data_IF_212422768131
#
_entry.id   IF_212422768131
#
_cell.length_a   1.000
_cell.length_b   1.000
_cell.length_c   1.000
_cell.angle_alpha   90.00
_cell.angle_beta   90.00
_cell.angle_gamma   90.00
#
_symmetry.space_group_name_H-M   'P 1'
#
loop_
_entity.id
_entity.type
_entity.pdbx_description
1 polymer ?
#
# COMPACT_ATOMS: atom_id res chain seq x y z
N UNK A 1 -11.04 -16.07 -2.23
CA UNK A 1 -9.19 -15.85 -2.14
C UNK A 1 -9.07 -14.92 -1.30
N UNK A 2 -9.95 -13.72 -0.81
CA UNK A 2 -9.50 -12.65 0.42
C UNK A 2 -10.17 -12.72 1.70
N UNK A 3 -10.03 -13.80 1.93
CA UNK A 3 -10.67 -14.37 3.63
C UNK A 3 -9.82 -14.09 4.29
N UNK A 4 -8.10 -13.86 4.27
CA UNK A 4 -7.46 -13.23 5.03
C UNK A 4 -8.00 -11.67 5.50
N UNK A 5 -8.08 -10.79 4.68
CA UNK A 5 -8.44 -9.12 4.83
C UNK A 5 -9.57 -9.28 5.62
N UNK A 6 -10.84 -10.07 5.09
CA UNK A 6 -11.92 -10.04 5.81
C UNK A 6 -12.09 -10.15 7.29
N UNK A 7 -11.44 -11.59 7.38
CA UNK A 7 -10.80 -12.39 8.73
C UNK A 7 -10.23 -11.56 10.06
N UNK A 8 -9.03 -10.66 9.09
CA UNK A 8 -8.48 -10.00 9.85
C UNK A 8 -9.19 -8.67 10.54
N UNK A 9 -10.25 -8.29 9.46
CA UNK A 9 -11.47 -7.14 10.06
C UNK A 9 -12.27 -7.45 11.05
N UNK A 10 -12.83 -8.51 10.50
CA UNK A 10 -13.66 -8.75 11.72
C UNK A 10 -13.06 -9.46 13.13
N UNK A 11 -11.89 -9.99 12.80
CA UNK A 11 -11.13 -10.04 14.49
C UNK A 11 -11.00 -8.93 14.96
N UNK A 12 -10.48 -7.65 14.60
CA UNK A 12 -10.39 -6.26 14.79
C UNK A 12 -11.84 -5.54 15.70
N UNK A 13 -12.77 -5.71 14.86
CA UNK A 13 -13.95 -5.31 14.93
C UNK A 13 -14.89 -6.32 16.38
N UNK A 14 -14.51 -7.34 16.58
CA UNK A 14 -14.86 -8.03 17.32
C UNK A 14 -14.14 -7.99 18.82
N UNK A 15 -13.03 -7.29 18.89
CA UNK A 15 -12.23 -7.01 20.02
C UNK A 15 -11.55 -8.11 20.60
N UNK A 16 -11.05 -8.81 19.55
CA UNK A 16 -10.23 -9.92 19.40
C UNK A 16 -8.68 -8.96 19.33
N UNK A 17 -7.98 -9.89 20.81
CA UNK A 17 -6.57 -9.67 20.81
C UNK A 17 -5.61 -10.00 19.23
N UNK A 18 -4.89 -9.32 19.12
CA UNK A 18 -3.91 -9.67 17.86
C UNK A 18 -2.53 -9.92 18.27
N UNK A 19 -1.27 -10.79 18.19
CA UNK A 19 -0.36 -10.58 18.45
C UNK A 19 0.68 -10.79 16.73
N UNK A 20 1.76 -9.97 16.81
CA UNK A 20 2.63 -10.17 15.28
C UNK A 20 3.77 -10.99 15.97
N UNK A 21 4.54 -12.12 15.51
CA UNK A 21 5.49 -12.48 15.76
C UNK A 21 6.05 -12.39 14.39
N UNK A 22 7.84 -12.15 15.12
CA UNK A 22 8.57 -12.08 13.97
C UNK A 22 9.42 -13.45 13.55
N UNK A 23 8.88 -14.01 12.39
CA UNK A 23 9.68 -15.42 11.90
C UNK A 23 10.91 -15.53 11.27
N UNK A 24 11.45 -14.24 11.29
CA UNK A 24 12.83 -13.92 10.89
C UNK A 24 13.95 -15.16 11.27
N UNK A 25 14.55 -15.85 10.28
CA UNK A 25 15.29 -17.16 10.72
C UNK A 25 14.23 -18.42 10.86
N UNK A 26 13.42 -18.24 11.23
CA UNK A 26 12.52 -19.60 11.99
C UNK A 26 12.15 -20.20 10.85
N UNK A 27 11.47 -19.36 9.54
CA UNK A 27 10.86 -20.49 8.55
C UNK A 27 11.11 -19.42 7.10
N UNK A 28 11.17 -19.84 5.83
CA UNK A 28 11.74 -19.69 4.47
C UNK A 28 10.56 -19.66 3.81
N UNK A 29 9.84 -18.87 3.42
CA UNK A 29 8.98 -19.42 2.10
C UNK A 29 9.22 -18.53 1.09
N UNK A 30 9.68 -18.87 -0.04
CA UNK A 30 9.59 -18.78 -1.49
C UNK A 30 8.59 -18.00 -1.67
N UNK A 31 8.14 -16.72 -2.30
CA UNK A 31 6.80 -16.00 -2.55
C UNK A 31 6.78 -15.83 -4.07
N UNK A 32 7.50 -14.46 -4.43
CA UNK A 32 7.76 -14.26 -5.86
C UNK A 32 9.11 -13.96 -6.04
N UNK A 33 9.80 -14.06 -7.47
CA UNK A 33 10.67 -13.91 -7.95
C UNK A 33 10.47 -13.09 -8.79
N UNK A 34 11.04 -11.90 -8.66
CA UNK A 34 11.03 -10.17 -9.53
C UNK A 34 9.76 -9.70 -9.15
N UNK A 35 10.10 -8.43 -9.90
CA UNK A 35 8.74 -7.84 -9.69
C UNK A 35 7.74 -7.72 -10.73
N UNK A 36 7.35 -8.08 -11.87
CA UNK A 36 6.51 -9.25 -12.45
C UNK A 36 5.78 -10.00 -11.97
N UNK A 37 6.36 -10.92 -11.26
CA UNK A 37 5.60 -11.78 -10.45
C UNK A 37 5.08 -11.69 -8.79
N UNK A 38 5.86 -10.79 -8.57
CA UNK A 38 4.91 -10.02 -7.58
C UNK A 38 3.62 -9.48 -7.61
N UNK A 39 3.77 -8.34 -9.23
CA UNK A 39 3.13 -7.85 -9.34
C UNK A 39 1.36 -8.48 -10.46
N UNK A 40 1.85 -9.42 -10.70
CA UNK A 40 1.24 -10.90 -10.94
C UNK A 40 0.36 -11.50 -9.31
N UNK A 41 1.14 -11.64 -8.86
CA UNK A 41 0.60 -12.15 -7.74
C UNK A 41 -0.31 -11.03 -7.07
N UNK A 42 -0.40 -10.04 -7.65
CA UNK A 42 -1.47 -9.07 -6.71
C UNK A 42 -2.43 -8.36 -7.92
N UNK A 43 -2.40 -9.23 -8.48
CA UNK A 43 -3.71 -9.10 -9.47
C UNK A 43 -5.08 -9.63 -9.53
N UNK A 44 -4.67 -10.67 -8.74
CA UNK A 44 -5.86 -11.18 -7.91
C UNK A 44 -6.81 -10.63 -6.64
N UNK A 45 -5.87 -9.52 -6.19
CA UNK A 45 -6.28 -9.45 -4.63
C UNK A 45 -6.16 -8.10 -3.88
N UNK A 46 -5.16 -7.14 -4.80
CA UNK A 46 -5.59 -5.62 -4.50
C UNK A 46 -6.78 -4.91 -4.83
N UNK A 47 -7.28 -5.45 -5.76
CA UNK A 47 -9.04 -4.52 -5.80
C UNK A 47 -9.50 -4.59 -4.97
N UNK A 48 -9.55 -5.86 -4.20
CA UNK A 48 -10.62 -6.72 -3.04
C UNK A 48 -10.00 -5.61 -2.05
N UNK A 49 -8.60 -4.99 -1.68
CA UNK A 49 -8.67 -4.43 -0.20
C UNK A 49 -9.33 -3.25 -0.93
N UNK A 50 -9.75 -2.70 -1.66
CA UNK A 50 -10.60 -1.63 -1.81
C UNK A 50 -11.88 -1.50 -1.97
N UNK A 51 -12.31 -3.13 -1.53
CA UNK A 51 -13.72 -3.28 -1.66
C UNK A 51 -14.46 -3.13 -3.18
N UNK A 52 -13.33 -3.51 -4.15
CA UNK A 52 -14.07 -3.41 -5.24
C UNK A 52 -14.74 -2.42 -6.43
N UNK A 53 -14.18 -1.14 -4.98
CA UNK A 53 -14.53 0.37 -5.41
C UNK A 53 -13.86 1.26 -6.19
N UNK A 54 -14.13 1.72 -7.19
CA UNK A 54 -12.73 2.55 -8.12
C UNK A 54 -12.92 3.69 -7.22
N UNK A 55 -13.63 4.35 -6.86
CA UNK A 55 -14.02 5.57 -6.02
C UNK A 55 -13.04 5.28 -5.00
N UNK A 56 -12.79 4.10 -3.94
CA UNK A 56 -11.82 3.97 -2.98
C UNK A 56 -10.37 3.85 -3.76
N UNK A 57 -10.24 3.35 -4.80
CA UNK A 57 -8.93 3.50 -5.63
C UNK A 57 -8.36 4.41 -5.75
N UNK A 58 -9.54 5.42 -6.02
CA UNK A 58 -9.08 6.78 -6.93
C UNK A 58 -8.27 7.37 -5.92
N UNK A 59 -9.59 7.64 -4.28
CA UNK A 59 -9.19 8.20 -3.31
C UNK A 59 -7.38 7.94 -2.65
N UNK A 60 -7.24 6.39 -2.61
CA UNK A 60 -6.68 6.04 -2.33
C UNK A 60 -5.32 6.50 -3.14
N UNK A 61 -5.65 6.36 -4.43
CA UNK A 61 -3.77 6.38 -5.22
C UNK A 61 -3.65 8.48 -5.23
N UNK A 62 -4.86 9.36 -5.06
CA UNK A 62 -4.52 10.75 -5.05
C UNK A 62 -3.84 10.72 -3.62
N UNK A 63 -4.38 10.25 -2.30
CA UNK A 63 -3.45 10.06 -1.11
C UNK A 63 -1.79 9.72 -1.40
N UNK A 64 -2.13 8.43 -2.05
CA UNK A 64 -0.53 8.10 -2.35
C UNK A 64 0.19 8.51 -3.20
N UNK A 65 -0.35 9.29 -3.74
CA UNK A 65 0.59 10.21 -5.18
C UNK A 65 1.12 11.50 -3.95
N UNK A 66 0.16 11.96 -3.61
CA UNK A 66 -0.15 13.12 -2.69
C UNK A 66 1.20 13.42 -1.53
N UNK A 67 1.06 12.17 -1.03
CA UNK A 67 2.18 11.10 0.41
C UNK A 67 3.44 11.07 -0.13
N UNK A 68 3.30 10.32 -1.53
CA UNK A 68 4.54 10.16 -2.20
C UNK A 68 5.16 11.18 -2.74
N UNK A 69 4.60 12.44 -3.66
CA UNK A 69 5.50 12.96 -4.83
C UNK A 69 4.92 14.65 -3.86
N UNK A 70 4.26 14.54 -3.22
CA UNK A 70 4.02 15.69 -2.62
C UNK A 70 5.23 17.04 -1.88
N UNK A 71 5.37 16.26 -0.73
CA UNK A 71 6.62 16.82 0.05
C UNK A 71 7.67 17.40 -1.43
N UNK A 72 7.99 16.97 -2.25
CA UNK A 72 8.99 17.45 -3.29
C UNK A 72 8.26 18.54 -4.60
N UNK A 73 6.92 18.15 -3.92
CA UNK A 73 6.46 19.47 -5.50
C UNK A 73 6.29 20.20 -4.22
N UNK A 74 5.98 20.33 -3.40
CA UNK A 74 6.25 21.53 -2.35
C UNK A 74 7.44 22.38 -2.21
N UNK A 75 8.20 21.55 -2.15
CA UNK A 75 10.01 22.27 -2.33
C UNK A 75 9.96 22.71 -3.92
N UNK A 76 9.63 21.99 -5.04
CA UNK A 76 9.39 22.82 -6.21
C UNK A 76 9.18 24.06 -6.66
N UNK A 77 7.53 23.50 -5.95
CA UNK A 77 6.88 25.29 -6.28
C UNK A 77 7.11 26.18 -5.35
N UNK A 78 7.29 25.64 -4.09
CA UNK A 78 7.76 26.59 -3.03
C UNK A 78 8.74 27.54 -3.21
N UNK A 79 9.99 27.25 -3.66
CA UNK A 79 11.16 27.93 -3.73
C UNK A 79 11.31 29.14 -4.53
N UNK A 80 10.14 29.46 -5.90
CA UNK A 80 10.33 30.31 -6.62
C UNK A 80 9.70 31.60 -5.23
N UNK A 81 8.34 31.10 -5.19
CA UNK A 81 7.82 32.14 -4.28
C UNK A 81 8.42 32.18 -3.06
N UNK A 82 9.21 31.91 -2.11
CA UNK A 82 10.20 31.98 -0.88
C UNK A 82 11.36 32.85 -1.20
N UNK A 83 11.79 32.39 -2.19
CA UNK A 83 13.09 33.22 -2.59
C UNK A 83 13.02 34.57 -3.52
N UNK A 84 12.05 35.11 -3.19
CA UNK A 84 11.39 36.39 -4.16
C UNK A 84 12.09 37.54 -3.18
N UNK A 85 13.48 37.78 -2.97
CA UNK A 85 14.23 38.73 -2.23
C UNK A 85 15.38 38.41 -0.99
N UNK A 86 14.93 36.87 -0.89
CA UNK A 86 15.62 36.06 -0.07
C UNK A 86 16.22 34.58 0.01
N UNK A 87 16.93 34.10 -0.85
CA UNK A 87 17.58 33.26 -1.14
C UNK A 87 17.70 32.24 -0.24
N UNK A 88 18.36 32.54 1.22
CA UNK A 88 18.42 32.02 2.37
C UNK A 88 17.06 30.72 2.58
N UNK A 89 16.05 31.50 2.93
CA UNK A 89 14.64 31.39 2.89
C UNK A 89 14.00 29.84 1.73
N UNK A 90 14.90 29.86 0.46
CA UNK A 90 14.36 28.74 -0.35
C UNK A 90 14.77 27.59 0.41
N UNK A 91 15.39 27.22 0.75
CA UNK A 91 15.94 25.79 1.69
C UNK A 91 14.87 25.81 2.49
N UNK A 92 14.11 26.64 3.08
CA UNK A 92 12.60 26.33 4.42
C UNK A 92 11.73 25.60 3.50
N UNK A 93 11.62 25.83 1.79
CA UNK A 93 10.19 25.12 0.81
C UNK A 93 10.53 23.45 0.87
N UNK A 94 11.78 23.30 1.04
CA UNK A 94 12.08 21.83 1.18
C UNK A 94 12.09 21.17 2.54
N UNK A 95 11.77 21.58 3.57
CA UNK A 95 11.58 21.37 4.42
C UNK A 95 10.66 19.34 5.00
N UNK A 96 9.32 19.57 4.17
CA UNK A 96 8.31 18.51 4.21
C UNK A 96 9.21 17.66 3.40
N UNK A 97 9.95 17.69 2.64
CA UNK A 97 10.92 16.94 1.58
C UNK A 97 11.91 15.85 2.48
N UNK A 98 12.82 16.76 2.83
CA UNK A 98 13.97 16.34 4.12
C UNK A 98 13.12 15.07 5.14
N UNK A 99 12.12 16.32 5.93
CA UNK A 99 11.68 15.06 6.86
C UNK A 99 10.93 13.93 6.12
N UNK A 100 10.26 13.65 4.99
CA UNK A 100 9.78 12.81 4.66
C UNK A 100 10.66 11.75 4.21
N UNK A 101 12.27 12.16 3.50
CA UNK A 101 13.56 11.03 3.35
C UNK A 101 14.08 10.63 4.66
N UNK A 102 14.43 11.46 5.62
CA UNK A 102 14.60 11.20 6.78
C UNK A 102 13.99 10.14 7.37
N UNK A 103 12.16 9.92 7.60
CA UNK A 103 11.33 8.67 7.96
C UNK A 103 11.40 7.80 7.25
N UNK A 104 11.78 7.72 5.88
CA UNK A 104 11.85 6.16 5.04
C UNK A 104 13.21 5.77 5.08
N UNK A 105 14.48 6.55 5.13
CA UNK A 105 15.49 6.51 5.65
C UNK A 105 15.55 5.48 6.68
N UNK A 106 15.25 6.30 7.87
CA UNK A 106 15.19 5.65 9.03
C UNK A 106 14.83 4.50 9.34
N UNK A 107 13.33 4.09 8.16
CA UNK A 107 12.27 3.02 8.37
C UNK A 107 13.68 1.82 7.67
N UNK A 108 13.49 2.31 6.85
CA UNK A 108 14.37 1.16 5.80
C UNK A 108 15.87 0.98 6.11
N UNK A 109 16.32 1.81 7.08
CA UNK A 109 17.85 1.25 7.71
C UNK A 109 17.46 0.31 9.28
N UNK A 110 16.15 0.72 9.40
CA UNK A 110 15.62 -0.17 10.38
C UNK A 110 15.46 -1.89 10.00
N UNK A 111 14.73 -1.96 9.03
CA UNK A 111 14.05 -2.96 8.34
C UNK A 111 15.02 -3.80 7.63
N UNK A 112 16.48 -2.81 6.95
CA UNK A 112 17.38 -3.29 6.61
C UNK A 112 18.67 -4.46 7.67
N UNK A 113 18.54 -4.01 8.86
CA UNK A 113 19.39 -4.75 9.90
C UNK A 113 18.56 -5.81 10.78
N UNK A 114 16.97 -5.73 10.15
CA UNK A 114 16.19 -7.50 10.49
C UNK A 114 16.53 -8.12 8.93
N UNK A 115 16.42 -7.70 8.24
CA UNK A 115 15.66 -8.39 6.71
C UNK A 115 16.60 -8.70 5.45
N UNK A 116 18.22 -7.48 6.24
CA UNK A 116 19.02 -7.68 4.92
C UNK A 116 18.86 -6.61 3.73
N UNK A 117 19.58 -6.66 3.22
CA UNK A 117 20.04 -5.51 1.92
C UNK A 117 20.32 -4.16 2.19
N UNK A 118 20.64 -3.21 0.82
CA UNK A 118 20.62 -1.87 1.37
C UNK A 118 19.77 -1.02 1.76
N UNK A 119 20.28 -0.19 2.49
CA UNK A 119 18.94 0.86 2.95
C UNK A 119 18.97 2.01 1.62
N UNK A 120 20.03 2.26 1.36
CA UNK A 120 20.40 3.18 0.16
C UNK A 120 19.23 3.22 -0.67
N UNK A 121 19.55 1.85 -1.23
CA UNK A 121 18.82 1.39 -2.60
C UNK A 121 17.77 0.84 -2.19
N UNK A 122 17.40 0.53 -1.21
CA UNK A 122 15.70 0.86 -1.06
C UNK A 122 14.97 2.37 -0.72
N UNK A 123 15.55 2.91 -0.01
CA UNK A 123 15.42 4.23 0.06
C UNK A 123 15.48 4.97 -1.48
N UNK A 124 16.16 5.38 -2.05
CA UNK A 124 16.35 5.41 -3.52
C UNK A 124 14.64 4.69 -4.21
N UNK A 125 14.47 3.59 -4.16
CA UNK A 125 13.80 2.72 -4.67
C UNK A 125 12.08 2.96 -4.55
N UNK A 126 12.30 3.95 -3.17
CA UNK A 126 10.86 4.05 -2.78
C UNK A 126 9.89 4.72 -3.40
N UNK A 127 10.22 5.89 -3.88
CA UNK A 127 9.24 5.93 -5.37
C UNK A 127 8.77 5.38 -6.12
N UNK A 128 9.93 4.67 -6.78
CA UNK A 128 9.83 3.51 -7.88
C UNK A 128 8.48 2.79 -7.23
N UNK A 129 8.62 2.17 -5.89
CA UNK A 129 8.42 1.05 -5.44
C UNK A 129 6.32 1.55 -4.91
N UNK A 130 6.48 2.71 -4.51
CA UNK A 130 5.00 3.56 -4.68
C UNK A 130 4.21 3.51 -5.72
N UNK A 131 4.51 3.61 -7.36
CA UNK A 131 4.13 3.95 -8.27
C UNK A 131 3.67 2.52 -8.63
N UNK A 132 4.53 1.72 -8.64
CA UNK A 132 4.89 0.16 -9.20
C UNK A 132 3.53 -0.30 -8.17
N UNK A 133 3.39 0.49 -6.90
CA UNK A 133 1.88 -0.03 -5.68
C UNK A 133 0.64 0.47 -6.17
N UNK A 134 0.82 1.44 -6.81
CA UNK A 134 -0.45 2.09 -7.53
C UNK A 134 -1.02 1.83 -8.49
N UNK A 135 0.30 1.49 -9.63
CA UNK A 135 0.20 0.37 -10.88
C UNK A 135 -0.28 -0.89 -10.84
N UNK A 136 -0.09 -1.61 -10.00
CA UNK A 136 -0.38 -2.94 -9.50
C UNK A 136 -2.10 -3.00 -9.32
N UNK A 137 -2.21 -2.14 -8.47
CA UNK A 137 -3.46 -1.48 -7.59
C UNK A 137 -4.86 -1.52 -8.77
N UNK A 138 -4.13 -0.46 -9.88
CA UNK A 138 -5.20 -0.59 -11.10
C UNK A 138 -4.94 -1.68 -12.23
N UNK A 139 -3.72 -1.97 -12.41
CA UNK A 139 -3.77 -3.14 -12.98
C UNK A 139 -5.06 -4.39 -12.49
N UNK A 140 -4.81 -4.36 -11.08
CA UNK A 140 -5.78 -5.36 -10.55
C UNK A 140 -7.32 -5.09 -10.88
N UNK A 141 -7.50 -4.14 -10.67
CA UNK A 141 -8.71 -3.22 -10.95
C UNK A 141 -9.59 -2.75 -12.20
N UNK A 142 -8.46 -3.13 -13.31
CA UNK A 142 -8.68 -2.79 -14.37
C UNK A 142 -9.41 -4.99 -15.29
N UNK A 143 -8.56 -5.13 -14.89
CA UNK A 143 -8.60 -6.90 -15.34
C UNK A 143 -9.91 -6.97 -14.27
N UNK A 144 -10.29 -6.96 -13.10
CA UNK A 144 -11.21 -7.74 -12.72
C UNK A 144 -12.14 -7.51 -13.29
N UNK A 145 -12.50 -5.89 -13.41
CA UNK A 145 -13.93 -5.20 -13.73
C UNK A 145 -13.55 -5.90 -15.49
N UNK A 146 -12.82 -5.88 -16.17
CA UNK A 146 -12.98 -6.23 -17.59
C UNK A 146 -13.31 -7.86 -17.68
N UNK A 147 -13.08 -9.02 -16.86
CA UNK A 147 -12.96 -10.10 -16.96
C UNK A 147 -14.36 -10.41 -16.21
N UNK A 148 -14.87 -9.00 -15.34
CA UNK A 148 -16.14 -9.33 -14.81
C UNK A 148 -16.47 -10.12 -13.52
N UNK A 149 -14.72 -10.47 -12.83
CA UNK A 149 -14.76 -11.57 -12.09
C UNK A 149 -12.86 -11.66 -11.85
N UNK A 150 -12.69 -12.77 -10.56
CA UNK A 150 -11.38 -12.90 -10.50
C UNK A 150 -11.58 -14.33 -10.93
N UNK A 151 -10.50 -14.84 -10.95
CA UNK A 151 -10.13 -16.15 -11.35
C UNK A 151 -8.86 -16.41 -10.70
N UNK A 152 -9.11 -17.90 -10.06
CA UNK A 152 -8.05 -18.20 -8.38
C UNK A 152 -7.79 -19.68 -8.66
N UNK A 153 -6.61 -20.21 -9.21
CA UNK A 153 -6.25 -21.42 -9.56
C UNK A 153 -7.36 -22.04 -10.10
N UNK A 154 -8.45 -22.76 -10.32
CA UNK A 154 -9.64 -23.47 -10.93
C UNK A 154 -10.58 -23.00 -11.06
N UNK A 155 -10.97 -21.80 -10.18
CA UNK A 155 -12.20 -21.03 -9.84
C UNK A 155 -11.98 -19.95 -10.21
N UNK A 156 -13.47 -19.63 -11.09
CA UNK A 156 -13.61 -18.00 -11.16
C UNK A 156 -14.69 -18.16 -10.30
N UNK A 157 -14.58 -16.56 -10.06
CA UNK A 157 -15.42 -15.87 -8.72
C UNK A 157 -16.16 -14.46 -9.81
N UNK A 158 -17.50 -14.77 -9.76
CA UNK A 158 -18.13 -13.38 -10.37
C UNK A 158 -17.86 -12.28 -9.53
N UNK A 159 -17.68 -10.81 -9.98
CA UNK A 159 -17.82 -9.58 -9.41
C UNK A 159 -18.65 -9.16 -8.62
N UNK A 160 -19.98 -10.01 -9.01
CA UNK A 160 -21.38 -9.41 -8.06
C UNK A 160 -21.31 -10.54 -6.63
N UNK A 161 -21.00 -11.73 -7.11
CA UNK A 161 -20.62 -12.63 -5.60
C UNK A 161 -19.37 -11.93 -4.73
N UNK A 162 -18.16 -11.45 -5.37
CA UNK A 162 -17.10 -10.51 -4.57
C UNK A 162 -17.73 -9.53 -4.14
N UNK A 163 -18.61 -8.93 -4.73
CA UNK A 163 -19.09 -7.74 -3.91
C UNK A 163 -20.26 -8.08 -2.63
N UNK A 164 -21.59 -8.89 -3.25
CA UNK A 164 -22.03 -9.41 -2.23
C UNK A 164 -21.42 -9.98 -0.78
N UNK A 165 -20.07 -10.86 -0.88
CA UNK A 165 -19.01 -11.26 0.55
C UNK A 165 -18.87 -10.64 0.87
N UNK A 166 -18.81 -8.65 0.82
CA UNK A 166 -17.83 -7.72 0.89
C UNK A 166 -18.38 -7.99 3.04
N UNK A 167 -17.30 -8.11 3.71
CA UNK A 167 -17.48 -7.84 5.11
C UNK A 167 -17.52 -5.94 5.43
N UNK A 168 -18.82 -5.57 5.85
CA UNK A 168 -19.16 -4.45 6.01
C UNK A 168 -18.46 -3.56 6.97
N UNK A 169 -18.23 -2.22 7.00
CA UNK A 169 -17.96 -1.74 8.35
C UNK A 169 -19.04 -2.60 9.75
N UNK A 170 -18.01 -2.95 10.86
CA UNK A 170 -18.59 -3.00 11.94
C UNK A 170 -19.30 -4.27 11.81
N UNK A 171 -19.25 -5.06 11.15
CA UNK A 171 -20.04 -6.60 10.62
C UNK A 171 -19.11 -7.82 12.29
N UNK A 172 -18.20 -6.96 12.46
CA UNK A 172 -17.03 -7.91 13.61
C UNK A 172 -17.83 -7.86 14.91
N UNK A 173 -18.48 -6.81 15.01
CA UNK A 173 -19.08 -6.54 16.53
C UNK A 173 -20.18 -7.44 17.21
N UNK A 174 -20.78 -7.79 15.88
CA UNK A 174 -21.74 -9.25 16.36
C UNK A 174 -21.02 -10.57 16.35
N UNK A 175 -19.39 -10.32 16.59
CA UNK A 175 -18.59 -11.35 17.20
C UNK A 175 -17.72 -10.93 18.49
N UNK A 176 -18.60 -9.61 18.65
CA UNK A 176 -17.92 -9.48 20.09
C UNK A 176 -18.74 -10.07 21.07
N UNK A 177 -17.82 -10.49 22.60
CA UNK A 177 -18.68 -10.62 23.70
C UNK A 177 -19.60 -9.86 24.21
N UNK A 178 -20.37 -10.10 24.61
CA UNK A 178 -21.02 -9.25 26.03
C UNK A 178 -20.23 -9.38 27.25
#
# INVERSE_FOLDING_TARGET
>A
PTDDFKLGRLLKESGARQRFFDGAGMVRCPWHRGVLNVARGLEKNLFAGFNYSIAELVVFSLAALGLLLGPAITGAVGTPAVSSGRPGLALLAWLPFVAQATVVWSALRLQTRRYGGNPMVLSLLYPAAGLLLIGAAWNSALRTLARGGVRWRDTFYPLEELRAGRVRAGAGRRYGRD
#
